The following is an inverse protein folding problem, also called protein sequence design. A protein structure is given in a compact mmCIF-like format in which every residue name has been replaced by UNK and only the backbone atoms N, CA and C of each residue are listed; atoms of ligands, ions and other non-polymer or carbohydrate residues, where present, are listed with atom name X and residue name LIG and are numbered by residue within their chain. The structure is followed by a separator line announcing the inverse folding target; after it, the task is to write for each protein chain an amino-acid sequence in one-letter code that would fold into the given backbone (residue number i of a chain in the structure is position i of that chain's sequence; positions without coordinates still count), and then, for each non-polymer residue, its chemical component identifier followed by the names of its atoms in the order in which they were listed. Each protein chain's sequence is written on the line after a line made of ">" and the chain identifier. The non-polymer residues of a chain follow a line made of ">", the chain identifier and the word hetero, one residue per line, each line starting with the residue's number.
data_IF_492413852735
#
_entry.id   IF_492413852735
#
_cell.length_a   1.000
_cell.length_b   1.000
_cell.length_c   1.000
_cell.angle_alpha   90.00
_cell.angle_beta   90.00
_cell.angle_gamma   90.00
#
_symmetry.space_group_name_H-M   'P 1'
#
loop_
_entity.id
_entity.type
_entity.pdbx_description
1 polymer ?
#
# COMPACT_ATOMS: atom_id res chain seq x y z
N UNK A 1 -11.33 -13.36 -9.77
CA UNK A 1 -11.68 -12.44 -9.64
C UNK A 1 -11.11 -11.34 -9.02
N UNK A 2 -10.87 -9.99 -10.24
CA UNK A 2 -10.21 -8.87 -9.97
C UNK A 2 -10.77 -7.81 -8.80
N UNK A 3 -10.29 -7.63 -7.81
CA UNK A 3 -11.05 -6.76 -6.85
C UNK A 3 -10.55 -5.18 -7.62
N UNK A 4 -11.44 -4.58 -7.35
CA UNK A 4 -12.12 -2.76 -7.79
C UNK A 4 -11.22 -2.13 -6.59
N UNK A 5 -10.01 -2.44 -6.38
CA UNK A 5 -9.05 -1.38 -5.39
C UNK A 5 -10.04 0.09 -5.34
N UNK A 6 -10.02 0.92 -6.08
CA UNK A 6 -10.95 1.95 -6.06
C UNK A 6 -12.10 1.84 -5.34
N UNK A 7 -13.25 1.17 -5.64
CA UNK A 7 -14.25 0.97 -4.90
C UNK A 7 -14.49 0.85 -3.53
N UNK A 8 -13.33 -0.12 -3.37
CA UNK A 8 -12.98 -0.63 -1.98
C UNK A 8 -12.59 -0.24 -1.39
N UNK A 9 -11.69 0.85 -1.08
CA UNK A 9 -11.43 1.93 -0.57
C UNK A 9 -11.81 2.95 -0.31
N UNK A 10 -12.69 3.47 -1.24
CA UNK A 10 -13.78 5.05 -1.13
C UNK A 10 -14.56 4.14 0.01
N UNK A 11 -15.26 2.80 -0.17
CA UNK A 11 -15.95 2.14 0.65
C UNK A 11 -15.45 2.02 1.94
N UNK A 12 -14.28 1.60 2.46
CA UNK A 12 -13.56 1.58 3.67
C UNK A 12 -13.31 3.38 4.01
N UNK A 13 -12.85 4.32 3.37
CA UNK A 13 -13.13 5.56 3.47
C UNK A 13 -14.35 5.80 4.26
N UNK A 14 -15.22 5.78 3.35
CA UNK A 14 -16.97 6.39 3.44
C UNK A 14 -17.17 5.82 4.88
N UNK A 15 -16.74 4.87 5.16
CA UNK A 15 -17.59 3.94 6.56
C UNK A 15 -16.43 4.16 7.76
N UNK A 16 -15.13 4.90 7.64
CA UNK A 16 -14.27 5.49 8.41
C UNK A 16 -13.34 4.64 8.70
N UNK A 17 -13.53 3.38 8.24
CA UNK A 17 -12.26 2.49 8.39
C UNK A 17 -11.10 2.19 7.77
N UNK A 18 -10.41 3.39 8.11
CA UNK A 18 -9.34 3.77 7.82
C UNK A 18 -8.08 2.42 7.71
N UNK A 19 -8.30 1.65 8.79
CA UNK A 19 -7.21 0.06 8.89
C UNK A 19 -7.95 -0.47 7.52
N UNK A 20 -8.35 -0.58 7.29
CA UNK A 20 -8.38 -1.62 5.75
C UNK A 20 -8.54 -0.86 4.69
N UNK A 21 -8.73 1.00 5.05
CA UNK A 21 -8.34 1.57 3.64
C UNK A 21 -6.70 1.49 3.41
N UNK A 22 -6.20 1.64 3.97
CA UNK A 22 -4.53 1.34 4.15
C UNK A 22 -4.51 -0.25 3.50
N UNK A 23 -4.53 -0.86 4.30
CA UNK A 23 -4.88 -2.30 3.81
C UNK A 23 -4.57 -2.27 2.44
N UNK A 24 -5.62 -1.97 1.99
CA UNK A 24 -5.92 -1.70 0.68
C UNK A 24 -5.18 -1.31 -0.51
N UNK A 25 -5.06 0.37 0.12
CA UNK A 25 -3.84 0.61 -0.74
C UNK A 25 -2.32 0.40 -0.70
N UNK A 26 -1.96 -0.53 0.17
CA UNK A 26 -0.78 -0.72 -0.06
C UNK A 26 -0.78 -2.12 -1.01
N UNK A 27 -2.01 -3.08 -0.41
CA UNK A 27 -2.49 -4.13 -1.67
C UNK A 27 -2.36 -3.74 -3.29
N UNK A 28 -2.67 -2.50 -3.45
CA UNK A 28 -3.44 -1.85 -4.76
C UNK A 28 -1.80 -1.94 -5.37
N UNK A 29 -0.45 -1.13 -4.56
CA UNK A 29 0.71 -0.96 -4.87
C UNK A 29 1.47 -2.53 -5.02
N UNK A 30 0.78 -3.52 -4.78
CA UNK A 30 1.77 -4.59 -4.55
C UNK A 30 1.28 -5.12 -6.10
N UNK A 31 -0.16 -4.83 -6.76
CA UNK A 31 -0.85 -5.66 -7.62
C UNK A 31 -0.20 -4.32 -9.15
N UNK A 32 -0.08 -2.94 -9.05
CA UNK A 32 0.44 -2.12 -10.13
C UNK A 32 1.67 -2.88 -9.84
N UNK A 33 2.80 -3.09 -8.78
CA UNK A 33 4.51 -3.37 -9.37
C UNK A 33 4.55 -4.48 -10.10
N UNK A 34 3.78 -5.82 -9.77
CA UNK A 34 3.16 -7.05 -10.12
C UNK A 34 2.88 -6.92 -12.01
N UNK A 35 1.81 -5.90 -12.38
CA UNK A 35 1.33 -5.70 -13.38
C UNK A 35 2.45 -5.33 -14.41
N UNK A 36 3.48 -4.50 -14.00
CA UNK A 36 4.64 -3.65 -14.40
C UNK A 36 5.62 -4.60 -14.46
N UNK A 37 5.92 -6.21 -13.84
CA UNK A 37 6.86 -7.02 -13.71
C UNK A 37 7.92 -6.45 -13.06
N UNK A 38 7.88 -5.66 -11.90
CA UNK A 38 8.63 -5.05 -11.30
C UNK A 38 8.74 -6.11 -10.01
N UNK A 39 7.94 -6.88 -9.51
CA UNK A 39 7.70 -7.94 -8.74
C UNK A 39 7.09 -8.80 -9.45
N UNK A 40 7.37 -9.83 -8.39
CA UNK A 40 6.96 -11.28 -8.73
C UNK A 40 5.92 -11.59 -7.73
N UNK A 41 4.32 -11.25 -7.73
CA UNK A 41 3.48 -11.30 -6.60
C UNK A 41 3.46 -12.97 -5.98
N UNK A 42 3.75 -13.30 -5.01
CA UNK A 42 4.07 -14.65 -4.13
C UNK A 42 3.00 -14.47 -2.87
N UNK A 43 1.80 -14.65 -2.44
CA UNK A 43 1.04 -14.74 -0.86
C UNK A 43 2.12 -15.13 0.25
N UNK A 44 3.48 -15.99 -0.45
CA UNK A 44 4.88 -16.54 0.76
C UNK A 44 5.63 -15.37 1.11
N UNK A 45 5.73 -14.35 0.25
CA UNK A 45 6.72 -13.56 0.08
C UNK A 45 6.78 -12.42 1.42
N UNK A 46 7.29 -12.07 1.91
CA UNK A 46 7.16 -10.63 2.79
C UNK A 46 7.63 -9.40 1.94
N UNK A 47 7.30 -8.36 2.73
CA UNK A 47 7.72 -6.88 1.91
C UNK A 47 9.02 -6.90 2.30
N UNK A 48 10.01 -7.49 2.36
CA UNK A 48 11.09 -7.61 2.74
C UNK A 48 11.33 -8.58 1.46
N UNK A 49 10.79 -9.34 1.18
CA UNK A 49 11.32 -9.94 -0.26
C UNK A 49 10.85 -9.19 -1.52
N UNK A 50 9.96 -8.86 -1.71
CA UNK A 50 9.18 -7.72 -2.75
C UNK A 50 10.15 -6.49 -2.69
N UNK A 51 10.42 -5.62 -1.36
CA UNK A 51 11.77 -5.07 -1.58
C UNK A 51 12.99 -4.85 -2.13
N UNK A 52 13.43 -6.22 -2.11
CA UNK A 52 14.68 -6.20 -2.62
C UNK A 52 14.76 -6.80 -4.13
N UNK A 53 13.46 -6.74 -4.39
CA UNK A 53 13.28 -7.57 -6.13
C UNK A 53 13.21 -6.19 -7.12
N UNK A 54 12.71 -4.65 -6.17
CA UNK A 54 12.72 -3.47 -6.56
C UNK A 54 14.18 -3.15 -6.55
N UNK A 55 14.46 -3.05 -8.34
CA UNK A 55 15.77 -2.41 -8.72
C UNK A 55 15.72 -0.87 -8.98
N UNK A 56 14.77 -0.04 -8.73
CA UNK A 56 14.65 1.22 -8.74
C UNK A 56 15.21 1.64 -7.28
N UNK A 57 16.51 2.58 -6.91
CA UNK A 57 16.36 2.96 -6.39
C UNK A 57 15.95 3.80 -5.18
N UNK A 58 15.17 4.95 -6.05
CA UNK A 58 13.92 5.66 -5.62
C UNK A 58 12.75 5.41 -5.46
N UNK A 59 12.33 4.31 -6.35
CA UNK A 59 11.06 3.47 -6.11
C UNK A 59 11.03 2.25 -4.79
N UNK A 60 12.52 1.70 -4.56
CA UNK A 60 12.50 1.01 -3.74
C UNK A 60 12.39 1.64 -2.04
N UNK A 61 12.51 3.07 -2.03
CA UNK A 61 12.87 3.48 -0.91
C UNK A 61 11.10 4.19 -0.81
N UNK A 62 10.39 4.33 -1.87
CA UNK A 62 9.09 4.85 -2.02
C UNK A 62 8.15 3.29 -1.26
N UNK A 63 8.71 2.50 -1.69
CA UNK A 63 7.80 0.95 -1.34
C UNK A 63 8.21 0.83 0.03
N UNK A 64 9.84 0.93 0.69
CA UNK A 64 10.05 0.85 1.83
C UNK A 64 8.64 1.72 2.98
N UNK A 65 8.97 3.05 2.65
CA UNK A 65 7.88 3.67 3.16
C UNK A 65 6.86 3.62 3.05
N UNK A 66 6.20 3.39 2.11
CA UNK A 66 4.49 2.53 2.16
C UNK A 66 4.65 1.01 3.06
N UNK A 67 5.12 0.27 3.27
CA UNK A 67 5.60 -0.68 3.91
C UNK A 67 5.48 -0.24 5.43
N UNK A 68 6.23 0.68 5.69
CA UNK A 68 6.02 0.87 6.86
C UNK A 68 4.55 1.02 7.59
N UNK A 69 4.56 2.13 6.75
CA UNK A 69 3.10 2.64 6.80
C UNK A 69 2.01 1.59 7.42
N UNK A 70 2.40 0.33 6.26
CA UNK A 70 1.41 -0.64 6.93
C UNK A 70 1.71 -1.77 7.83
N UNK A 71 2.80 -1.75 8.08
CA UNK A 71 3.15 -2.34 9.31
C UNK A 71 2.75 -1.79 10.45
N UNK A 72 3.04 -0.21 10.72
CA UNK A 72 2.52 0.34 11.85
C UNK A 72 1.09 0.28 12.09
N UNK A 73 0.37 0.74 10.95
CA UNK A 73 -1.25 0.70 11.09
C UNK A 73 -2.04 -0.92 11.31
N UNK A 74 -1.58 -2.10 10.51
CA UNK A 74 -2.11 -3.05 10.33
C UNK A 74 -1.67 -4.26 12.07
N UNK A 75 -0.34 -3.87 12.28
CA UNK A 75 -0.04 -5.07 13.16
C UNK A 75 0.23 -3.67 14.44
N UNK A 76 0.37 -2.44 14.47
CA UNK A 76 0.13 -1.66 15.98
C UNK A 76 -1.11 -1.67 16.48
N UNK A 77 -2.01 -1.91 16.33
CA UNK A 77 -3.42 -1.95 16.48
C UNK A 77 -3.63 -0.14 17.21
N UNK A 78 -3.26 0.64 16.31
CA UNK A 78 -3.28 1.97 16.66
C UNK A 78 -4.27 2.22 16.11
N UNK A 79 -5.79 2.79 16.46
CA UNK A 79 -6.68 3.77 15.97
C UNK A 79 -6.35 4.73 15.02
N UNK A 80 -6.49 4.72 14.06
CA UNK A 80 -6.17 6.02 12.75
C UNK A 80 -7.01 6.73 12.95
N UNK A 81 -7.01 8.19 12.97
CA UNK A 81 -8.19 9.54 12.65
C UNK A 81 -7.75 10.03 11.13
N UNK A 82 -9.18 10.52 10.93
CA UNK A 82 -9.22 10.90 9.46
C UNK A 82 -7.54 11.52 9.06
N UNK A 83 -7.46 12.64 9.33
CA UNK A 83 -6.10 13.50 9.50
C UNK A 83 -5.22 12.92 9.20
N UNK A 84 -4.77 11.79 9.99
CA UNK A 84 -3.54 11.08 9.87
C UNK A 84 -3.50 10.25 8.94
N UNK A 85 -4.98 9.40 8.12
CA UNK A 85 -4.99 8.96 7.06
C UNK A 85 -4.37 9.60 5.78
N UNK A 86 -5.47 10.95 5.78
CA UNK A 86 -5.06 11.52 4.74
C UNK A 86 -3.70 12.24 4.71
N UNK A 87 -3.14 11.92 5.31
CA UNK A 87 -1.41 12.12 5.63
C UNK A 87 -0.90 11.36 4.46
N UNK A 88 -1.42 10.05 5.32
CA UNK A 88 -0.50 8.62 4.60
C UNK A 88 -0.91 8.60 3.33
N UNK A 89 -2.41 8.92 2.78
CA UNK A 89 -2.98 8.51 1.18
C UNK A 89 -2.24 9.52 0.84
N UNK A 90 -1.73 10.50 0.92
CA UNK A 90 -0.78 11.49 -0.17
C UNK A 90 0.60 10.69 -0.04
N UNK A 91 1.04 10.15 0.80
CA UNK A 91 1.94 8.73 0.48
C UNK A 91 1.79 7.97 -0.68
N UNK A 92 0.82 7.60 -1.09
CA UNK A 92 0.49 6.37 -1.57
C UNK A 92 -0.01 6.78 -2.82
N UNK A 93 -0.45 8.23 -3.05
CA UNK A 93 -0.66 9.34 -4.11
C UNK A 93 0.36 9.09 -4.94
N UNK A 94 1.02 9.80 -4.43
CA UNK A 94 2.81 9.58 -5.08
C UNK A 94 3.35 8.76 -5.37
N UNK A 95 3.15 7.83 -4.93
CA UNK A 95 3.94 6.35 -5.28
C UNK A 95 3.15 5.46 -6.80
N UNK A 96 1.69 6.21 -7.00
CA UNK A 96 1.14 5.39 -8.04
C UNK A 96 1.23 6.23 -8.92
N UNK A 97 1.60 7.39 -9.04
CA UNK A 97 1.57 8.21 -10.14
C UNK A 97 3.39 7.87 -10.53
N UNK A 98 4.05 7.72 -9.15
CA UNK A 98 5.90 7.47 -10.53
C UNK A 98 5.77 5.96 -10.83
N UNK A 99 4.96 5.26 -10.94
CA UNK A 99 4.84 4.04 -11.09
C UNK A 99 4.10 3.71 -12.76
#
# INVERSE_FOLDING_TARGET
>A
HEINFQESIKGYEKNGDFRYAVRYQFLWNLKILADKNIIEWNPKKTNRDYMTEIKEKQLQRKFREAAKIFDYVWYGEFEIDENSYHKMKEKWSVFHEKI
#
